data_IF_500838565337
#
_entry.id   IF_500838565337
#
_cell.length_a   1.000
_cell.length_b   1.000
_cell.length_c   1.000
_cell.angle_alpha   90.00
_cell.angle_beta   90.00
_cell.angle_gamma   90.00
#
_symmetry.space_group_name_H-M   'P 1'
#
loop_
_entity.id
_entity.type
_entity.pdbx_description
1 polymer ?
#
# COMPACT_ATOMS: atom_id res chain seq x y z
N UNK A 1 -6.06 -28.60 -10.92
CA UNK A 1 -4.74 -27.96 -10.18
C UNK A 1 -4.08 -26.94 -10.84
N UNK A 2 -4.07 -25.99 -10.30
CA UNK A 2 -3.27 -24.39 -10.90
C UNK A 2 -1.49 -25.18 -11.67
N UNK A 3 -1.67 -24.88 -12.76
CA UNK A 3 -0.01 -25.05 -13.19
C UNK A 3 0.64 -24.33 -12.42
N UNK A 4 2.10 -24.40 -12.26
CA UNK A 4 3.13 -23.60 -11.28
C UNK A 4 3.89 -23.04 -12.29
N UNK A 5 4.40 -22.14 -12.22
CA UNK A 5 5.22 -21.14 -12.97
C UNK A 5 6.92 -21.73 -13.22
N UNK A 6 7.50 -22.22 -14.37
CA UNK A 6 8.57 -22.76 -14.01
C UNK A 6 9.82 -22.04 -13.52
N UNK A 7 10.52 -23.26 -13.50
CA UNK A 7 12.22 -22.27 -13.00
C UNK A 7 12.83 -21.55 -13.76
N UNK A 8 13.50 -20.59 -13.25
CA UNK A 8 14.14 -19.38 -14.43
C UNK A 8 15.55 -20.14 -14.96
N UNK A 9 16.13 -19.94 -15.57
CA UNK A 9 17.58 -20.27 -16.21
C UNK A 9 18.24 -20.40 -14.82
N UNK A 10 18.62 -19.45 -13.88
CA UNK A 10 19.32 -19.61 -13.04
C UNK A 10 19.01 -21.12 -11.66
N UNK A 11 17.77 -21.14 -11.87
CA UNK A 11 16.82 -21.47 -10.61
C UNK A 11 16.86 -23.34 -11.37
N UNK A 12 16.59 -23.47 -12.47
CA UNK A 12 17.23 -24.60 -13.10
C UNK A 12 18.92 -25.16 -12.81
N UNK A 13 19.70 -24.39 -13.05
CA UNK A 13 21.08 -24.56 -13.04
C UNK A 13 21.40 -24.71 -11.69
N UNK A 14 20.81 -24.13 -10.47
CA UNK A 14 20.62 -24.23 -9.55
C UNK A 14 20.26 -25.30 -8.68
N UNK A 15 19.28 -25.75 -9.42
CA UNK A 15 18.40 -27.04 -8.55
C UNK A 15 19.84 -28.29 -9.40
N UNK A 16 20.34 -28.04 -10.64
CA UNK A 16 20.91 -29.60 -11.23
C UNK A 16 22.13 -29.55 -10.13
N UNK A 17 22.83 -28.41 -9.81
CA UNK A 17 24.12 -28.38 -8.64
C UNK A 17 23.99 -29.25 -7.66
N UNK A 18 22.65 -28.84 -7.13
CA UNK A 18 22.06 -29.15 -5.96
C UNK A 18 21.98 -31.12 -5.89
N UNK A 19 21.02 -31.42 -7.13
CA UNK A 19 20.98 -32.57 -7.48
C UNK A 19 22.46 -33.38 -7.97
N UNK A 20 23.32 -32.68 -7.96
CA UNK A 20 24.74 -33.46 -8.52
C UNK A 20 24.77 -33.89 -10.07
N UNK A 21 23.70 -33.56 -10.42
CA UNK A 21 23.78 -33.18 -11.77
C UNK A 21 25.13 -33.00 -12.24
N UNK A 22 25.47 -31.91 -11.87
CA UNK A 22 26.60 -30.86 -12.38
C UNK A 22 27.73 -31.32 -10.80
N UNK A 23 28.92 -31.95 -11.49
CA UNK A 23 30.13 -32.10 -10.76
C UNK A 23 30.47 -30.75 -10.76
N UNK A 24 30.58 -30.04 -9.85
CA UNK A 24 31.31 -28.90 -9.09
C UNK A 24 32.42 -28.99 -8.26
N UNK A 25 33.67 -28.81 -8.29
CA UNK A 25 34.31 -29.06 -7.22
C UNK A 25 34.42 -28.08 -6.39
N UNK A 26 33.57 -28.89 -5.10
CA UNK A 26 32.98 -28.36 -3.85
C UNK A 26 34.63 -27.90 -3.00
N UNK A 27 36.34 -27.89 -3.21
CA UNK A 27 37.40 -27.74 -2.70
C UNK A 27 37.08 -26.25 -2.77
N UNK A 28 36.72 -25.37 -3.91
CA UNK A 28 36.96 -24.16 -3.94
C UNK A 28 35.93 -23.47 -3.54
N UNK A 29 34.78 -23.43 -2.71
CA UNK A 29 33.76 -22.90 -2.19
C UNK A 29 33.31 -21.91 -2.84
N UNK A 30 33.14 -21.99 -3.95
CA UNK A 30 32.92 -20.55 -4.63
C UNK A 30 30.79 -20.57 -4.46
N UNK A 31 30.21 -19.67 -4.24
CA UNK A 31 28.39 -19.22 -4.42
C UNK A 31 28.29 -19.72 -5.61
N UNK A 32 26.99 -20.13 -5.39
CA UNK A 32 26.15 -20.62 -6.75
C UNK A 32 26.02 -19.30 -7.70
N UNK A 33 25.93 -18.37 -7.12
CA UNK A 33 25.42 -17.17 -8.46
C UNK A 33 27.28 -16.92 -8.73
N UNK A 34 28.27 -17.49 -8.21
CA UNK A 34 29.58 -17.16 -9.38
C UNK A 34 29.66 -18.06 -10.14
N UNK A 35 29.47 -19.18 -9.70
CA UNK A 35 29.83 -20.07 -10.69
C UNK A 35 28.44 -19.87 -11.93
N UNK A 36 27.23 -19.33 -11.85
CA UNK A 36 26.51 -19.17 -12.89
C UNK A 36 27.38 -18.05 -13.39
N UNK A 37 28.03 -17.12 -13.40
CA UNK A 37 28.76 -16.11 -13.91
C UNK A 37 29.65 -16.68 -14.99
N UNK A 38 30.45 -17.63 -13.86
CA UNK A 38 31.78 -18.18 -14.41
C UNK A 38 30.86 -19.25 -15.63
N UNK A 39 29.44 -19.56 -15.68
CA UNK A 39 29.81 -20.75 -16.99
C UNK A 39 29.95 -20.07 -18.31
N UNK A 40 30.25 -20.80 -19.07
CA UNK A 40 30.36 -20.47 -20.45
C UNK A 40 29.04 -20.26 -21.27
N UNK A 41 29.10 -18.53 -21.85
CA UNK A 41 28.15 -18.02 -22.44
C UNK A 41 26.78 -19.40 -23.64
N UNK A 42 27.48 -20.28 -23.97
CA UNK A 42 26.88 -21.50 -24.99
C UNK A 42 25.98 -22.19 -23.48
N UNK A 43 26.79 -22.54 -22.31
CA UNK A 43 26.02 -23.00 -21.40
C UNK A 43 24.64 -22.38 -20.68
N UNK A 44 25.02 -21.07 -20.52
CA UNK A 44 24.04 -19.88 -19.65
C UNK A 44 22.59 -19.63 -20.96
N UNK A 45 22.98 -19.95 -22.09
CA UNK A 45 22.43 -19.94 -23.47
C UNK A 45 21.07 -21.17 -23.23
N UNK A 46 21.28 -22.38 -23.03
CA UNK A 46 20.89 -23.37 -23.17
C UNK A 46 19.71 -23.58 -21.59
N UNK A 47 20.18 -22.94 -21.09
CA UNK A 47 19.72 -22.99 -19.71
C UNK A 47 18.60 -21.78 -19.80
N UNK A 48 19.08 -20.54 -20.35
CA UNK A 48 17.92 -19.80 -20.76
C UNK A 48 16.68 -20.29 -21.54
N UNK A 49 17.17 -20.72 -22.86
CA UNK A 49 16.10 -21.74 -23.96
C UNK A 49 15.19 -22.87 -23.03
N UNK A 50 16.14 -23.84 -22.00
CA UNK A 50 14.79 -24.51 -21.53
C UNK A 50 13.54 -23.71 -20.62
N UNK A 51 14.03 -22.64 -19.91
CA UNK A 51 13.52 -22.21 -18.95
C UNK A 51 12.24 -21.35 -19.87
N UNK A 52 12.69 -20.69 -20.92
CA UNK A 52 11.62 -20.43 -22.27
C UNK A 52 10.48 -21.14 -22.56
N UNK A 53 11.32 -22.29 -22.87
CA UNK A 53 10.25 -23.74 -23.62
C UNK A 53 9.25 -23.93 -22.34
N UNK A 54 10.06 -23.91 -21.27
CA UNK A 54 9.13 -24.20 -19.90
C UNK A 54 7.90 -23.59 -19.88
N UNK A 55 8.12 -22.13 -19.62
CA UNK A 55 7.69 -20.98 -19.76
C UNK A 55 6.74 -20.76 -20.72
N UNK A 56 6.92 -21.16 -21.81
CA UNK A 56 5.66 -21.17 -23.29
C UNK A 56 4.72 -22.47 -22.70
N UNK A 57 5.24 -23.32 -22.30
CA UNK A 57 4.54 -24.47 -22.49
C UNK A 57 3.41 -24.12 -21.16
N UNK A 58 3.61 -23.32 -20.08
CA UNK A 58 3.17 -23.27 -19.06
C UNK A 58 2.24 -21.97 -19.17
N UNK A 59 2.40 -21.33 -19.97
CA UNK A 59 1.24 -20.30 -20.76
C UNK A 59 0.01 -21.36 -21.30
N UNK A 60 0.83 -21.94 -22.07
CA UNK A 60 -0.37 -22.77 -22.50
C UNK A 60 -1.27 -23.83 -21.84
N UNK A 61 -0.45 -24.64 -20.57
CA UNK A 61 -1.77 -25.24 -19.97
C UNK A 61 -2.11 -24.23 -18.56
N UNK A 62 -1.91 -22.56 -18.36
CA UNK A 62 -2.11 -21.60 -17.54
C UNK A 62 -3.68 -21.39 -18.46
N UNK A 63 -3.56 -21.13 -19.73
CA UNK A 63 -4.84 -20.72 -20.28
C UNK A 63 -5.87 -21.78 -20.34
N UNK A 64 -5.43 -22.57 -20.77
CA UNK A 64 -6.54 -23.86 -20.72
C UNK A 64 -7.00 -24.57 -19.51
N UNK A 65 -5.77 -24.17 -18.31
CA UNK A 65 -6.46 -24.20 -16.89
C UNK A 65 -7.68 -22.70 -16.69
N UNK A 66 -7.29 -21.72 -16.79
CA UNK A 66 -8.18 -20.64 -17.20
C UNK A 66 -9.90 -20.80 -17.93
N UNK A 67 -9.66 -21.20 -19.21
CA UNK A 67 -11.21 -21.76 -20.08
C UNK A 67 -11.55 -23.09 -19.25
N UNK A 68 -10.77 -23.69 -18.46
CA UNK A 68 -11.83 -24.54 -17.95
C UNK A 68 -12.50 -24.41 -16.37
N UNK A 69 -11.84 -22.95 -15.89
CA UNK A 69 -11.77 -22.62 -14.55
C UNK A 69 -12.21 -21.40 -14.53
N UNK A 70 -12.87 -20.59 -15.20
CA UNK A 70 -13.40 -19.00 -15.37
C UNK A 70 -13.22 -18.52 -13.67
N UNK A 71 -14.27 -18.97 -12.76
CA UNK A 71 -14.20 -17.91 -11.84
C UNK A 71 -12.70 -18.32 -11.12
N UNK A 72 -11.49 -19.26 -11.06
CA UNK A 72 -10.23 -19.04 -10.70
C UNK A 72 -10.05 -17.62 -11.48
N UNK A 73 -9.93 -17.67 -12.56
CA UNK A 73 -9.44 -15.79 -13.41
C UNK A 73 -9.96 -15.21 -12.82
N UNK A 74 -11.43 -14.92 -12.00
CA UNK A 74 -12.05 -13.92 -11.82
C UNK A 74 -11.98 -13.50 -10.20
N UNK A 75 -11.52 -14.90 -9.57
CA UNK A 75 -10.75 -14.20 -8.31
C UNK A 75 -9.46 -13.93 -8.01
N UNK A 76 -8.78 -14.32 -8.85
CA UNK A 76 -6.91 -14.20 -9.25
C UNK A 76 -7.37 -12.62 -9.63
N UNK A 77 -7.92 -11.94 -10.70
CA UNK A 77 -8.32 -10.29 -11.28
C UNK A 77 -8.38 -9.99 -9.45
N UNK A 78 -9.43 -10.70 -8.84
CA UNK A 78 -9.86 -9.19 -7.75
C UNK A 78 -9.00 -9.43 -6.67
N UNK A 79 -7.91 -10.66 -6.79
CA UNK A 79 -7.22 -10.66 -5.60
C UNK A 79 -5.97 -9.48 -6.17
N UNK A 80 -5.65 -9.81 -7.26
CA UNK A 80 -4.95 -8.72 -7.93
C UNK A 80 -4.80 -7.11 -7.43
N UNK A 81 -6.66 -6.52 -7.90
CA UNK A 81 -7.04 -5.42 -7.64
C UNK A 81 -6.55 -5.06 -6.35
N UNK A 82 -7.39 -6.09 -5.48
CA UNK A 82 -7.04 -5.81 -3.88
C UNK A 82 -5.95 -5.23 -3.13
N UNK A 83 -4.38 -6.15 -4.01
CA UNK A 83 -3.31 -6.17 -3.28
C UNK A 83 -2.83 -4.31 -4.53
N UNK A 84 -3.32 -4.23 -5.56
CA UNK A 84 -2.90 -3.58 -6.16
C UNK A 84 -3.58 -1.95 -5.01
N UNK A 85 -4.65 -1.81 -4.70
CA UNK A 85 -5.76 -0.82 -4.18
C UNK A 85 -4.58 -1.11 -2.60
N UNK A 86 -4.41 -1.90 -2.28
CA UNK A 86 -4.21 -1.77 -0.72
C UNK A 86 -2.76 -1.23 -0.96
N UNK A 87 -1.12 -1.52 -1.91
CA UNK A 87 -0.60 -0.92 -1.94
C UNK A 87 -0.71 0.73 -2.58
N UNK A 88 -1.43 0.78 -3.07
CA UNK A 88 -2.15 2.35 -3.30
C UNK A 88 -2.25 3.17 -2.16
N UNK A 89 -2.77 2.74 -1.11
CA UNK A 89 -3.22 3.19 -0.04
C UNK A 89 -1.87 3.12 0.93
N UNK A 90 -1.32 2.17 1.14
CA UNK A 90 0.41 2.25 1.85
C UNK A 90 0.91 2.88 1.78
N UNK A 91 1.36 3.47 0.21
CA UNK A 91 2.38 4.48 -0.36
C UNK A 91 2.17 5.81 -0.42
N UNK A 92 0.36 6.12 0.12
CA UNK A 92 -0.10 7.53 -0.20
C UNK A 92 -0.10 7.60 0.97
N UNK A 93 0.04 7.44 1.68
CA UNK A 93 -0.57 7.43 3.71
C UNK A 93 1.01 7.40 4.56
N UNK A 94 0.74 8.97 5.36
CA UNK A 94 1.97 8.55 6.30
C UNK A 94 2.41 7.67 7.74
N UNK A 95 3.10 7.41 8.02
CA UNK A 95 2.88 6.69 9.65
C UNK A 95 1.57 6.67 10.41
N UNK A 96 1.24 8.14 10.26
CA UNK A 96 0.13 8.82 11.17
C UNK A 96 -1.37 8.04 10.72
N UNK A 97 -1.13 8.65 9.26
CA UNK A 97 -2.41 8.58 8.52
C UNK A 97 -2.95 6.81 8.37
N UNK A 98 -1.71 5.89 8.03
CA UNK A 98 -1.87 4.61 8.15
C UNK A 98 -2.76 4.17 9.71
N UNK A 99 -2.06 4.61 10.90
CA UNK A 99 -2.83 4.45 12.03
C UNK A 99 -4.15 4.51 12.07
N UNK A 100 -4.61 5.41 11.12
CA UNK A 100 -6.27 6.20 10.70
C UNK A 100 -6.85 4.80 10.21
N UNK A 101 -6.58 3.88 9.45
CA UNK A 101 -6.74 2.67 9.13
C UNK A 101 -7.56 1.70 9.59
N UNK A 102 -6.65 1.90 11.34
CA UNK A 102 -7.45 1.08 12.29
C UNK A 102 -8.63 1.71 13.01
N UNK A 103 -8.89 2.42 12.54
CA UNK A 103 -10.55 3.27 12.91
C UNK A 103 -11.36 3.90 12.22
N UNK A 104 -11.68 2.92 10.72
CA UNK A 104 -11.92 3.33 9.56
C UNK A 104 -13.31 3.98 9.88
N UNK A 105 -14.34 3.36 10.44
CA UNK A 105 -15.56 3.73 11.23
C UNK A 105 -15.94 5.04 12.01
N UNK A 106 -14.84 5.06 13.15
CA UNK A 106 -14.72 6.58 13.46
C UNK A 106 -14.45 7.65 12.17
N UNK A 107 -13.56 7.52 11.25
CA UNK A 107 -13.03 8.92 10.27
C UNK A 107 -14.63 8.88 9.35
N UNK A 108 -15.18 7.67 9.18
CA UNK A 108 -16.63 7.49 8.11
C UNK A 108 -17.57 8.14 8.99
N UNK A 109 -17.70 8.22 10.10
CA UNK A 109 -18.41 8.72 11.00
C UNK A 109 -18.31 10.02 11.34
N UNK A 110 -16.64 10.76 11.27
CA UNK A 110 -16.67 11.89 11.68
C UNK A 110 -17.02 12.57 10.50
N UNK A 111 -16.40 12.20 9.12
CA UNK A 111 -16.88 12.56 7.54
C UNK A 111 -18.34 12.84 7.10
N UNK A 112 -19.21 11.94 7.48
CA UNK A 112 -20.59 12.23 7.31
C UNK A 112 -21.10 13.21 8.24
N UNK A 113 -20.55 13.46 9.44
CA UNK A 113 -21.04 14.76 9.63
C UNK A 113 -20.95 16.31 9.79
N UNK A 114 -19.10 15.87 9.08
CA UNK A 114 -18.77 17.27 7.96
C UNK A 114 -19.18 17.45 6.84
N UNK A 115 -19.67 16.09 6.16
CA UNK A 115 -20.75 16.91 5.40
C UNK A 115 -21.61 16.93 5.10
N UNK A 116 -22.21 16.39 6.26
CA UNK A 116 -23.85 17.11 6.40
C UNK A 116 -23.65 18.97 7.43
N UNK A 117 -22.86 19.19 7.90
CA UNK A 117 -22.76 20.39 8.17
C UNK A 117 -21.77 20.83 8.68
N UNK A 118 -21.23 21.34 7.19
CA UNK A 118 -19.75 21.81 6.94
C UNK A 118 -19.37 23.11 7.32
N UNK A 119 -20.31 23.83 7.61
CA UNK A 119 -19.91 25.21 8.13
C UNK A 119 -19.87 25.33 9.61
N UNK A 120 -20.62 24.29 10.29
CA UNK A 120 -20.91 24.18 12.00
C UNK A 120 -20.09 23.71 13.09
N UNK A 121 -19.39 23.02 11.95
CA UNK A 121 -18.12 22.01 12.32
C UNK A 121 -16.33 22.36 12.33
N UNK A 122 -16.75 23.43 13.01
CA UNK A 122 -15.63 24.39 13.22
C UNK A 122 -14.22 22.94 14.32
N UNK A 123 -13.28 23.03 14.16
CA UNK A 123 -12.57 22.18 14.96
C UNK A 123 -11.87 23.04 16.36
N UNK A 124 -12.85 22.44 17.29
CA UNK A 124 -12.76 22.82 18.80
C UNK A 124 -13.05 21.45 19.70
N UNK A 125 -12.18 21.82 20.51
CA UNK A 125 -12.13 20.56 21.31
C UNK A 125 -13.75 20.09 21.92
N UNK A 126 -15.10 21.03 21.91
CA UNK A 126 -15.82 20.50 22.54
C UNK A 126 -16.55 20.05 21.30
N UNK A 127 -16.49 20.47 19.83
CA UNK A 127 -16.96 19.75 19.16
C UNK A 127 -16.68 18.23 18.59
N UNK A 128 -15.00 18.05 19.02
CA UNK A 128 -14.50 16.79 18.48
C UNK A 128 -14.68 15.75 20.12
N UNK A 129 -15.48 16.63 20.93
CA UNK A 129 -15.99 15.61 22.21
C UNK A 129 -17.32 15.49 21.89
N UNK A 130 -18.11 16.05 21.23
CA UNK A 130 -19.48 15.69 20.60
C UNK A 130 -19.62 14.36 19.82
N UNK A 131 -18.88 14.72 19.01
CA UNK A 131 -18.50 14.26 17.36
C UNK A 131 -18.18 12.34 18.13
N UNK A 132 -17.26 12.32 19.14
CA UNK A 132 -16.83 10.65 19.85
C UNK A 132 -17.74 10.49 20.82
N UNK A 133 -18.28 11.46 21.36
CA UNK A 133 -19.71 10.79 22.30
C UNK A 133 -20.77 10.07 21.75
N UNK A 134 -21.11 10.77 20.66
CA UNK A 134 -22.29 10.40 18.92
C UNK A 134 -22.00 8.97 18.80
N UNK A 135 -20.58 8.75 18.59
CA UNK A 135 -19.81 7.66 18.03
C UNK A 135 -19.61 6.52 18.74
N UNK A 136 -19.34 7.06 20.34
CA UNK A 136 -19.33 5.84 21.13
C UNK A 136 -20.68 4.98 21.57
N UNK A 137 -21.81 5.87 21.10
CA UNK A 137 -23.42 5.73 21.31
C UNK A 137 -23.58 4.71 19.81
N UNK A 138 -22.98 4.77 19.41
CA UNK A 138 -23.62 3.45 17.88
C UNK A 138 -23.64 1.82 18.76
N UNK A 139 -24.59 0.97 18.11
CA UNK A 139 -23.96 0.09 18.30
C UNK A 139 -22.95 -0.87 17.28
N UNK A 140 -22.36 -1.90 17.87
CA UNK A 140 -21.62 -2.59 16.71
C UNK A 140 -21.99 -2.87 15.11
N UNK A 141 -23.09 -2.96 15.14
CA UNK A 141 -23.64 -3.02 13.58
C UNK A 141 -23.36 -1.44 12.90
N UNK A 142 -23.79 -0.72 13.23
CA UNK A 142 -23.72 0.38 12.70
C UNK A 142 -22.26 0.71 12.93
N UNK A 143 -21.44 0.27 13.76
CA UNK A 143 -19.89 0.81 13.27
C UNK A 143 -19.32 -0.40 12.12
N UNK A 144 -20.02 -1.31 12.24
CA UNK A 144 -19.90 -2.39 10.82
C UNK A 144 -20.04 -2.01 9.71
N UNK A 145 -21.10 -1.35 9.73
CA UNK A 145 -21.92 -0.70 8.29
C UNK A 145 -20.82 0.56 7.98
N UNK A 146 -20.38 1.19 9.15
CA UNK A 146 -19.26 2.21 8.63
C UNK A 146 -18.32 1.77 8.03
N UNK A 147 -17.44 0.48 8.26
CA UNK A 147 -16.83 0.19 8.25
C UNK A 147 -16.33 -0.88 6.89
N UNK A 148 -17.64 -1.40 6.50
CA UNK A 148 -18.20 -2.07 5.09
C UNK A 148 -18.27 -0.51 4.19
N UNK A 149 -18.84 0.19 4.56
CA UNK A 149 -18.59 1.76 3.63
C UNK A 149 -17.73 2.01 3.19
N UNK A 150 -16.52 2.16 4.28
CA UNK A 150 -15.05 2.45 3.67
C UNK A 150 -14.42 1.44 2.55
N UNK A 151 -14.60 -0.10 3.13
CA UNK A 151 -14.37 -0.89 2.25
C UNK A 151 -14.80 -0.88 0.96
N UNK A 152 -15.73 -0.59 0.65
CA UNK A 152 -16.28 -0.26 -0.40
C UNK A 152 -16.22 0.78 -1.21
N UNK A 153 -15.45 1.73 -0.69
CA UNK A 153 -14.89 2.92 -1.44
C UNK A 153 -13.56 2.34 -2.07
N UNK A 154 -13.24 2.86 -3.42
CA UNK A 154 -11.85 2.81 -4.34
C UNK A 154 -10.87 3.52 -2.99
N UNK A 155 -9.59 2.46 -3.49
CA UNK A 155 -8.72 3.25 -2.72
C UNK A 155 -8.65 4.86 -2.67
N UNK A 156 -8.50 5.72 -3.86
CA UNK A 156 -8.36 7.18 -3.58
C UNK A 156 -9.17 7.69 -2.88
N UNK A 157 -10.99 7.79 -2.87
CA UNK A 157 -11.60 7.54 -2.05
C UNK A 157 -11.35 7.15 -0.66
N UNK A 158 -10.66 6.13 -0.32
CA UNK A 158 -10.17 5.49 1.15
C UNK A 158 -9.07 6.71 1.34
N UNK A 159 -7.67 7.01 0.67
CA UNK A 159 -6.87 7.76 0.96
C UNK A 159 -7.37 9.69 0.81
N UNK A 160 -8.37 9.60 0.73
CA UNK A 160 -9.02 11.01 0.60
C UNK A 160 -9.64 11.43 1.92
N UNK A 161 -10.74 10.56 2.28
CA UNK A 161 -10.98 10.06 3.44
C UNK A 161 -10.23 10.06 4.58
N UNK A 162 -9.04 9.39 4.36
CA UNK A 162 -8.59 9.51 5.43
C UNK A 162 -7.26 10.81 5.76
N UNK A 163 -6.89 11.45 4.84
CA UNK A 163 -6.30 12.97 4.45
C UNK A 163 -7.47 14.08 4.95
N UNK A 164 -8.39 13.66 4.12
CA UNK A 164 -9.79 14.85 5.07
C UNK A 164 -9.58 14.93 6.69
N UNK A 165 -9.96 13.34 6.71
CA UNK A 165 -10.10 13.21 8.81
C UNK A 165 -8.84 13.68 9.05
N UNK A 166 -7.66 13.27 8.79
CA UNK A 166 -6.33 13.96 9.49
C UNK A 166 -5.96 15.34 9.72
N UNK A 167 -7.07 15.86 8.18
CA UNK A 167 -6.65 17.34 8.06
C UNK A 167 -7.90 18.28 8.97
N UNK A 168 -8.83 17.62 8.98
CA UNK A 168 -9.98 17.76 10.33
C UNK A 168 -9.12 17.79 11.52
N UNK A 169 -8.77 16.41 11.99
CA UNK A 169 -7.76 16.39 13.16
C UNK A 169 -6.82 17.09 13.43
N UNK A 170 -5.92 17.81 12.78
CA UNK A 170 -4.85 18.60 12.66
C UNK A 170 -4.78 19.81 12.64
N UNK A 171 -5.70 20.78 12.27
CA UNK A 171 -5.87 21.89 11.76
C UNK A 171 -6.05 22.84 13.17
N UNK A 172 -4.92 22.12 14.03
CA UNK A 172 -4.32 22.94 15.32
C UNK A 172 -2.80 23.84 15.07
N UNK A 173 -1.97 23.16 13.96
CA UNK A 173 -0.66 23.25 14.07
C UNK A 173 -0.14 24.58 13.11
N UNK A 174 -0.88 24.26 12.01
CA UNK A 174 -0.64 25.44 11.21
C UNK A 174 -1.05 27.13 11.57
N UNK A 175 -2.14 27.26 11.71
CA UNK A 175 -3.12 28.63 12.32
C UNK A 175 -1.76 29.22 13.31
N UNK A 176 -1.63 28.26 14.67
CA UNK A 176 -0.20 29.01 15.06
C UNK A 176 1.35 29.61 14.80
N UNK A 177 1.63 28.90 13.75
CA UNK A 177 2.16 28.84 12.84
C UNK A 177 2.28 30.02 12.25
N UNK A 178 1.21 30.53 11.52
CA UNK A 178 1.09 31.87 10.61
C UNK A 178 0.43 32.60 11.76
N UNK A 179 0.19 32.78 12.49
CA UNK A 179 0.01 33.98 13.45
C UNK A 179 1.27 34.35 13.91
N UNK A 180 1.95 33.48 14.74
CA UNK A 180 3.52 33.64 15.36
C UNK A 180 4.19 34.32 13.99
N UNK A 181 4.48 34.04 12.88
CA UNK A 181 5.16 34.58 11.58
C UNK A 181 4.53 36.09 11.64
N UNK A 182 3.11 36.41 11.81
CA UNK A 182 2.36 37.68 11.68
C UNK A 182 3.17 38.37 13.08
N UNK A 183 3.28 38.24 14.25
CA UNK A 183 3.29 39.16 14.86
C UNK A 183 4.95 39.11 14.99
N UNK A 184 5.44 38.20 14.51
CA UNK A 184 7.37 38.56 14.15
C UNK A 184 6.86 40.21 12.87
N UNK A 185 6.63 39.77 12.08
CA UNK A 185 6.64 41.13 10.88
C UNK A 185 5.98 42.33 11.53
N UNK A 186 5.35 42.33 12.34
CA UNK A 186 4.68 43.30 13.26
C UNK A 186 5.37 44.03 13.56
N UNK A 187 6.52 43.12 15.11
CA UNK A 187 7.15 43.34 16.01
C UNK A 187 8.40 44.48 15.30
N UNK A 188 9.13 43.92 14.54
CA UNK A 188 9.64 44.53 13.42
C UNK A 188 9.73 45.34 12.73
N UNK A 189 8.42 45.98 12.42
CA UNK A 189 8.08 47.54 12.20
C UNK A 189 8.31 48.27 13.12
N UNK A 190 7.44 47.73 14.60
CA UNK A 190 7.92 49.14 15.90
C UNK A 190 9.07 48.94 16.17
N UNK A 191 10.18 48.49 15.98
CA UNK A 191 11.28 48.72 16.48
C UNK A 191 12.21 49.61 15.82
N UNK A 192 11.95 49.98 14.08
CA UNK A 192 12.40 50.92 13.08
C UNK A 192 12.43 52.01 13.34
N UNK A 193 11.43 52.68 13.79
CA UNK A 193 10.85 53.81 14.07
C UNK A 193 10.88 54.70 14.93
N UNK A 194 11.64 54.27 16.14
CA UNK A 194 12.55 54.69 17.19
C UNK A 194 13.29 55.57 17.33
N UNK A 195 14.08 55.26 16.19
CA UNK A 195 16.11 55.92 15.62
C UNK A 195 15.82 56.11 14.52
N UNK A 196 15.18 57.15 14.65
CA UNK A 196 15.43 58.54 13.01
C UNK A 196 15.45 59.53 13.79
#
# INVERSE_FOLDING_TARGET
MKPVQPASAYLIFQSQIKSGQIEYNKEENKPVPQLWLELPPQQQEIYKQQAKEAYDLYKIQLQKFYDDNPAEKEKEEKLKQQRKEKKLITNSLDRTQIKMLEMTDLVMYTLGHLYIFPDQLKQTPKIKSIIKAGFDKLDEAEKEKLQQAFADMSGLQQIQAIKDYDQWFTRRVIKKEADVKQEGDKAEVQEGDQQA
#
